data_IF_437431573456
#
_entry.id   IF_437431573456
#
_cell.length_a   1.000
_cell.length_b   1.000
_cell.length_c   1.000
_cell.angle_alpha   90.00
_cell.angle_beta   90.00
_cell.angle_gamma   90.00
#
_symmetry.space_group_name_H-M   'P 1'
#
loop_
_entity.id
_entity.type
_entity.pdbx_description
1 polymer ?
#
# COMPACT_ATOMS: atom_id res chain seq x y z
N UNK A 1 3.92 -24.80 -7.47
CA UNK A 1 3.85 -24.51 -8.90
C UNK A 1 3.46 -22.32 -9.01
N UNK A 2 4.85 -22.24 -9.85
CA UNK A 2 4.37 -20.71 -10.42
C UNK A 2 2.90 -20.27 -11.21
N UNK A 3 2.38 -19.78 -10.69
CA UNK A 3 1.26 -19.59 -11.77
C UNK A 3 1.23 -18.40 -13.17
N UNK A 4 2.47 -18.09 -13.24
CA UNK A 4 2.79 -17.21 -14.21
C UNK A 4 3.47 -17.98 -14.94
N UNK A 5 3.57 -18.30 -16.29
CA UNK A 5 4.85 -18.91 -17.03
C UNK A 5 4.87 -18.41 -18.30
N UNK A 6 5.97 -18.68 -18.97
CA UNK A 6 6.24 -18.12 -20.25
C UNK A 6 5.35 -18.43 -21.79
N UNK A 7 4.39 -17.74 -21.51
CA UNK A 7 2.94 -18.43 -22.11
C UNK A 7 2.12 -17.36 -22.70
N UNK A 8 1.59 -16.94 -23.49
CA UNK A 8 0.74 -16.13 -24.25
C UNK A 8 -0.38 -15.63 -23.12
N UNK A 9 -0.69 -16.79 -22.74
CA UNK A 9 -1.65 -16.47 -21.49
C UNK A 9 -1.11 -15.36 -20.43
N UNK A 10 0.09 -15.55 -20.04
CA UNK A 10 0.59 -14.36 -18.72
C UNK A 10 0.97 -13.36 -19.76
N UNK A 11 1.17 -13.06 -20.77
CA UNK A 11 1.46 -11.90 -21.68
C UNK A 11 -0.47 -11.93 -21.55
N UNK A 12 -1.78 -11.78 -22.09
CA UNK A 12 -2.47 -11.19 -22.07
C UNK A 12 -3.04 -10.99 -20.99
N UNK A 13 -3.31 -11.70 -20.08
CA UNK A 13 -3.03 -11.31 -18.24
C UNK A 13 -2.79 -10.16 -18.02
N UNK A 14 -0.86 -9.41 -17.94
CA UNK A 14 -0.27 -8.22 -18.33
C UNK A 14 -1.37 -7.48 -19.16
N UNK A 15 -1.46 -7.65 -20.14
CA UNK A 15 -2.08 -6.74 -21.33
C UNK A 15 -3.40 -6.04 -21.30
N UNK A 16 -4.19 -7.13 -20.22
CA UNK A 16 -5.42 -6.40 -19.80
C UNK A 16 -4.97 -5.43 -18.61
N UNK A 17 -4.33 -5.45 -18.12
CA UNK A 17 -3.99 -4.39 -16.88
C UNK A 17 -3.04 -3.37 -17.30
N UNK A 18 -2.49 -3.56 -18.36
CA UNK A 18 -1.87 -1.71 -18.94
C UNK A 18 -2.97 -1.54 -19.78
N UNK A 19 -4.00 -2.37 -20.51
CA UNK A 19 -5.43 -1.33 -21.10
C UNK A 19 -6.07 -1.21 -20.10
N UNK A 20 -5.99 -1.36 -19.03
CA UNK A 20 -7.12 -0.73 -17.71
C UNK A 20 -6.37 0.51 -17.39
N UNK A 21 -5.19 0.83 -17.45
CA UNK A 21 -5.02 2.08 -17.42
C UNK A 21 -4.73 2.88 -17.92
N UNK A 22 -3.97 2.37 -19.11
CA UNK A 22 -3.89 3.27 -20.74
C UNK A 22 -5.61 4.17 -20.80
N UNK A 23 -6.84 3.37 -20.83
CA UNK A 23 -7.99 3.76 -21.27
C UNK A 23 -8.57 4.09 -19.71
N UNK A 24 -7.80 4.32 -18.56
CA UNK A 24 -9.02 5.18 -17.42
C UNK A 24 -8.62 6.75 -17.47
N UNK A 25 -7.68 6.64 -18.81
CA UNK A 25 -7.09 8.41 -19.06
C UNK A 25 -8.62 9.23 -20.04
N UNK A 26 -9.31 7.87 -20.69
CA UNK A 26 -10.20 8.38 -21.83
C UNK A 26 -11.69 9.24 -20.85
N UNK A 27 -11.26 8.71 -19.36
CA UNK A 27 -12.66 9.63 -18.00
C UNK A 27 -12.00 10.71 -17.70
N UNK A 28 -13.29 11.28 -17.46
CA UNK A 28 -12.68 13.06 -17.53
C UNK A 28 -12.69 13.28 -16.13
N UNK A 29 -12.01 13.86 -15.53
CA UNK A 29 -12.04 14.07 -13.92
C UNK A 29 -12.09 15.50 -13.38
N UNK A 30 -12.65 15.66 -12.18
CA UNK A 30 -12.56 17.36 -11.87
C UNK A 30 -11.29 17.75 -11.72
N UNK A 31 -11.19 18.73 -12.22
CA UNK A 31 -9.65 19.70 -11.85
C UNK A 31 -9.34 19.87 -10.72
N UNK A 32 -10.22 20.15 -9.59
CA UNK A 32 -9.66 20.51 -8.40
C UNK A 32 -10.42 19.29 -7.38
N UNK A 33 -9.27 18.70 -6.48
CA UNK A 33 -9.61 18.04 -5.18
C UNK A 33 -10.78 18.56 -4.96
N UNK A 34 -11.98 17.36 -4.40
CA UNK A 34 -12.85 17.88 -3.76
C UNK A 34 -12.66 17.10 -2.11
N UNK A 35 -12.28 17.58 -1.49
CA UNK A 35 -11.97 17.27 -0.08
C UNK A 35 -12.80 16.50 1.05
N UNK A 36 -14.51 16.71 0.56
CA UNK A 36 -15.29 15.69 1.55
C UNK A 36 -15.36 14.10 1.65
N UNK A 37 -15.05 14.08 0.37
CA UNK A 37 -15.04 11.94 0.38
C UNK A 37 -13.55 11.49 -0.51
N UNK A 38 -13.42 10.34 -0.50
CA UNK A 38 -12.35 9.93 -1.12
C UNK A 38 -12.83 9.51 -2.98
N UNK A 39 -12.79 10.23 -3.14
CA UNK A 39 -13.18 10.65 -4.85
C UNK A 39 -11.77 10.59 -6.05
N UNK A 40 -12.21 9.79 -6.76
CA UNK A 40 -10.74 9.52 -7.64
C UNK A 40 -10.67 11.48 -8.37
N UNK A 41 -9.48 11.10 -8.08
CA UNK A 41 -9.04 12.91 -9.13
C UNK A 41 -7.79 12.31 -10.15
N UNK A 42 -7.27 13.46 -11.01
CA UNK A 42 -6.14 13.50 -11.66
C UNK A 42 -4.68 13.02 -11.16
N UNK A 43 -4.70 13.76 -9.99
CA UNK A 43 -2.94 12.82 -9.50
C UNK A 43 -3.33 11.52 -9.14
N UNK A 44 -4.01 11.18 -8.12
CA UNK A 44 -4.40 10.13 -7.82
C UNK A 44 -3.92 8.98 -9.36
N UNK A 45 -5.29 9.27 -10.19
CA UNK A 45 -4.93 8.19 -11.25
C UNK A 45 -3.73 8.53 -11.99
N UNK A 46 -2.94 9.05 -11.94
CA UNK A 46 -1.72 9.29 -12.46
C UNK A 46 -0.67 8.31 -11.43
N UNK A 47 -0.75 8.70 -10.23
CA UNK A 47 0.09 7.89 -9.22
C UNK A 47 -0.42 6.31 -9.69
N UNK A 48 -1.76 5.69 -9.64
CA UNK A 48 -2.26 4.81 -9.32
C UNK A 48 -1.47 4.02 -10.84
N UNK A 49 -1.66 4.43 -11.45
CA UNK A 49 -0.83 3.93 -13.36
C UNK A 49 0.46 3.85 -12.91
N UNK A 50 1.25 4.75 -12.28
CA UNK A 50 3.02 4.57 -12.12
C UNK A 50 2.65 3.25 -11.63
N UNK A 51 2.30 3.17 -10.75
CA UNK A 51 2.52 2.26 -9.18
C UNK A 51 2.07 0.73 -10.03
N UNK A 52 0.86 0.95 -10.61
CA UNK A 52 0.67 -0.16 -10.86
C UNK A 52 1.53 -0.99 -12.53
N UNK A 53 2.63 0.26 -13.47
CA UNK A 53 3.19 0.01 -13.89
C UNK A 53 4.45 -0.51 -13.65
N UNK A 54 4.81 -0.26 -12.93
CA UNK A 54 6.34 -0.67 -11.91
C UNK A 54 5.84 -2.19 -11.68
N UNK A 55 4.50 -2.51 -10.84
CA UNK A 55 4.24 -4.07 -10.39
C UNK A 55 4.46 -5.07 -11.76
N UNK A 56 3.53 -4.44 -13.33
CA UNK A 56 3.58 -4.76 -14.64
C UNK A 56 4.97 -5.29 -15.25
N UNK A 57 6.09 -4.46 -14.89
CA UNK A 57 7.66 -4.81 -15.54
C UNK A 57 8.34 -5.61 -14.93
N UNK A 58 7.63 -5.18 -13.14
CA UNK A 58 7.99 -6.47 -12.28
C UNK A 58 8.30 -7.53 -12.65
N UNK A 59 6.52 -7.74 -13.08
CA UNK A 59 5.89 -9.34 -13.30
C UNK A 59 6.29 -9.40 -14.83
N UNK A 60 6.39 -8.88 -15.31
CA UNK A 60 7.12 -9.39 -16.68
C UNK A 60 8.74 -9.98 -16.69
N UNK A 61 9.29 -8.60 -16.26
CA UNK A 61 11.04 -9.25 -16.24
C UNK A 61 10.87 -10.83 -14.81
N UNK A 62 10.13 -11.09 -14.19
CA UNK A 62 9.95 -11.81 -13.36
C UNK A 62 9.80 -13.08 -14.11
N UNK A 63 8.67 -13.41 -15.61
CA UNK A 63 8.25 -14.29 -16.13
C UNK A 63 9.46 -14.77 -17.32
N UNK A 64 9.75 -13.39 -18.14
CA UNK A 64 10.81 -13.69 -18.70
C UNK A 64 11.89 -13.30 -19.11
N UNK A 65 12.18 -12.95 -18.22
CA UNK A 65 13.95 -13.01 -17.19
C UNK A 65 13.71 -13.17 -16.55
N UNK A 66 13.33 -14.09 -15.70
CA UNK A 66 13.50 -15.06 -14.23
C UNK A 66 14.74 -15.41 -13.89
N UNK A 67 15.60 -15.95 -14.97
CA UNK A 67 17.12 -15.69 -13.72
C UNK A 67 17.90 -14.40 -13.29
N UNK A 68 17.79 -13.39 -14.43
CA UNK A 68 18.50 -12.18 -14.07
C UNK A 68 17.83 -11.24 -12.92
N UNK A 69 16.25 -11.34 -13.00
CA UNK A 69 15.63 -10.51 -12.08
C UNK A 69 15.35 -11.35 -10.60
N UNK A 70 15.04 -12.73 -10.89
CA UNK A 70 14.43 -13.21 -9.76
C UNK A 70 15.65 -14.17 -9.11
N UNK A 71 15.73 -15.38 -9.68
CA UNK A 71 16.99 -16.44 -9.45
C UNK A 71 18.14 -16.11 -9.20
N UNK A 72 18.68 -15.81 -9.35
CA UNK A 72 20.25 -15.05 -9.35
C UNK A 72 20.53 -13.60 -9.76
N UNK A 73 20.19 -12.81 -9.01
CA UNK A 73 20.40 -10.96 -9.60
C UNK A 73 21.62 -10.68 -9.45
N UNK A 74 22.54 -10.52 -10.60
CA UNK A 74 23.33 -9.69 -10.70
C UNK A 74 23.37 -8.58 -10.00
N UNK A 75 24.74 -7.72 -9.94
CA UNK A 75 24.36 -5.95 -9.52
C UNK A 75 24.03 -5.29 -10.64
N UNK A 76 24.08 -5.81 -11.79
CA UNK A 76 23.14 -5.19 -12.86
C UNK A 76 21.02 -5.36 -12.87
N UNK A 77 20.90 -6.43 -12.31
CA UNK A 77 19.58 -6.67 -11.71
C UNK A 77 19.24 -5.91 -10.70
N UNK A 78 20.11 -5.65 -9.49
CA UNK A 78 19.67 -4.84 -8.04
C UNK A 78 19.52 -3.41 -8.77
N UNK A 79 20.63 -3.10 -9.70
CA UNK A 79 20.62 -1.20 -10.88
C UNK A 79 19.36 -1.50 -10.97
N UNK A 80 19.05 -2.22 -12.13
CA UNK A 80 17.65 -2.15 -12.51
C UNK A 80 16.19 -2.03 -11.75
N UNK A 81 16.18 -2.95 -10.70
CA UNK A 81 15.54 -2.57 -9.19
C UNK A 81 15.60 -1.54 -8.56
N UNK A 82 16.59 -0.77 -8.40
CA UNK A 82 16.47 0.70 -7.72
C UNK A 82 16.25 1.61 -8.82
N UNK A 83 16.82 1.62 -10.23
CA UNK A 83 16.43 3.00 -10.83
C UNK A 83 15.04 2.19 -11.55
N UNK A 84 14.31 1.44 -11.58
CA UNK A 84 12.63 1.29 -11.28
C UNK A 84 11.76 1.71 -10.48
N UNK A 85 12.59 1.75 -8.88
CA UNK A 85 12.08 2.06 -8.13
C UNK A 85 11.74 4.01 -7.87
N UNK A 86 13.07 4.18 -8.54
CA UNK A 86 13.51 5.67 -8.31
C UNK A 86 12.90 6.48 -9.56
N UNK A 87 12.84 5.99 -10.42
CA UNK A 87 11.97 6.52 -11.72
C UNK A 87 10.43 6.09 -10.99
N UNK A 88 9.82 5.25 -11.02
CA UNK A 88 8.79 5.85 -10.26
C UNK A 88 8.11 6.73 -9.18
N UNK A 89 9.33 6.64 -7.94
CA UNK A 89 9.44 8.00 -7.34
C UNK A 89 9.06 9.42 -7.40
N UNK A 90 10.07 9.48 -8.64
CA UNK A 90 10.36 10.84 -9.74
C UNK A 90 8.89 11.26 -10.56
N UNK A 91 8.77 9.91 -11.04
CA UNK A 91 7.46 10.20 -12.05
C UNK A 91 6.43 10.72 -11.02
N UNK A 92 6.12 10.10 -10.08
CA UNK A 92 5.18 10.56 -9.08
C UNK A 92 5.01 12.12 -7.73
N UNK A 93 6.13 12.37 -7.87
CA UNK A 93 6.83 13.78 -7.91
C UNK A 93 6.68 14.30 -8.64
N UNK A 94 7.28 14.41 -9.91
CA UNK A 94 6.63 15.28 -11.13
C UNK A 94 5.08 15.32 -11.50
N UNK A 95 4.08 14.54 -10.84
CA UNK A 95 3.42 14.13 -11.28
C UNK A 95 2.53 15.36 -9.95
N UNK A 96 2.55 14.96 -8.79
CA UNK A 96 2.19 15.79 -7.43
C UNK A 96 2.55 17.44 -7.82
N UNK A 97 3.83 17.76 -8.17
CA UNK A 97 4.06 19.15 -8.50
C UNK A 97 3.41 19.71 -9.59
N UNK A 98 3.11 19.10 -10.78
CA UNK A 98 2.00 19.39 -12.01
C UNK A 98 0.88 19.77 -11.89
N UNK A 99 0.25 18.69 -11.27
CA UNK A 99 -0.97 18.24 -11.41
C UNK A 99 -1.97 18.35 -9.27
N UNK A 100 -0.95 17.51 -8.42
CA UNK A 100 -1.35 17.56 -7.38
C UNK A 100 -1.18 18.62 -6.10
N UNK A 101 -1.15 18.48 -4.92
CA UNK A 101 -0.79 19.22 -3.97
C UNK A 101 0.33 18.89 -3.35
N UNK A 102 1.18 19.66 -2.77
CA UNK A 102 2.65 19.45 -2.39
C UNK A 102 2.41 19.24 -0.68
N UNK A 103 1.25 20.09 -0.05
CA UNK A 103 0.92 20.35 1.33
C UNK A 103 -0.14 19.02 1.82
N UNK A 104 -0.82 18.54 0.64
CA UNK A 104 -2.06 17.63 1.24
C UNK A 104 -1.63 16.19 -0.22
N UNK A 105 -1.06 15.46 0.36
CA UNK A 105 -0.77 14.20 -0.35
C UNK A 105 -1.86 13.68 -0.53
N UNK A 106 -1.96 12.27 -1.74
CA UNK A 106 -2.74 11.59 -2.08
C UNK A 106 -4.00 10.66 -0.63
N UNK A 107 -2.74 10.14 -0.30
CA UNK A 107 -3.06 8.89 0.64
C UNK A 107 -2.78 9.53 2.33
N UNK A 108 -2.71 10.88 2.57
CA UNK A 108 -2.56 11.20 3.51
C UNK A 108 -3.46 12.00 4.15
N UNK A 109 -3.71 12.79 2.80
CA UNK A 109 -5.48 13.91 3.14
C UNK A 109 -6.74 12.88 2.93
N UNK A 110 -6.95 11.55 3.04
CA UNK A 110 -7.61 11.26 2.09
C UNK A 110 -9.01 11.64 3.26
N UNK A 111 -9.95 11.85 2.64
CA UNK A 111 -11.18 12.04 3.71
C UNK A 111 -11.92 11.16 4.39
N UNK A 112 -11.92 10.76 6.07
CA UNK A 112 -12.56 10.04 6.64
C UNK A 112 -13.67 10.23 6.98
N UNK A 113 -15.28 8.93 7.33
CA UNK A 113 -16.34 9.71 8.19
C UNK A 113 -16.18 10.77 9.11
N UNK A 114 -16.98 12.05 8.93
CA UNK A 114 -16.97 12.99 10.04
C UNK A 114 -16.86 12.61 11.55
N UNK A 115 -17.06 11.00 12.04
CA UNK A 115 -17.36 10.54 13.30
C UNK A 115 -16.06 9.87 13.83
N UNK A 116 -15.18 9.67 12.56
CA UNK A 116 -13.89 8.94 13.08
C UNK A 116 -12.96 9.96 14.09
N UNK A 117 -12.64 8.42 14.93
CA UNK A 117 -11.59 9.28 16.12
C UNK A 117 -10.39 9.64 15.15
N UNK A 118 -9.60 10.57 15.21
CA UNK A 118 -8.44 10.87 14.80
C UNK A 118 -7.11 9.47 15.32
N UNK A 119 -7.28 9.32 16.10
CA UNK A 119 -6.06 8.36 16.51
C UNK A 119 -6.76 6.85 15.35
N UNK A 120 -7.51 6.31 14.94
CA UNK A 120 -8.63 5.71 14.43
C UNK A 120 -8.18 6.08 12.94
N UNK A 121 -8.02 7.31 12.58
CA UNK A 121 -7.49 7.75 11.04
C UNK A 121 -6.19 7.40 10.78
N UNK A 122 -5.18 7.92 11.79
CA UNK A 122 -3.75 7.93 11.72
C UNK A 122 -2.97 6.57 11.91
N UNK A 123 -3.91 5.41 12.65
CA UNK A 123 -3.19 4.03 12.51
C UNK A 123 -4.00 3.08 10.86
N UNK A 124 -4.96 3.94 10.46
CA UNK A 124 -5.29 3.27 9.21
C UNK A 124 -4.44 3.83 8.40
N UNK A 125 -4.21 5.22 8.07
CA UNK A 125 -3.28 6.28 7.29
C UNK A 125 -1.65 5.03 7.13
N UNK A 126 -1.07 4.99 8.90
CA UNK A 126 -0.07 4.19 8.70
C UNK A 126 0.09 2.66 8.27
N UNK A 127 -1.12 1.95 8.07
CA UNK A 127 -1.31 1.27 7.87
C UNK A 127 -1.24 1.13 6.47
N UNK A 128 -1.54 1.94 5.40
CA UNK A 128 -2.09 2.17 3.70
C UNK A 128 -0.47 2.31 3.32
N UNK A 129 0.41 3.48 4.33
CA UNK A 129 1.66 3.75 3.96
C UNK A 129 2.75 2.34 4.26
N UNK A 130 2.87 1.88 5.53
CA UNK A 130 3.19 0.63 5.20
C UNK A 130 2.80 -0.44 4.34
N UNK A 131 1.43 -0.54 3.91
CA UNK A 131 1.20 -1.36 2.65
C UNK A 131 1.59 -0.87 1.18
N UNK A 132 2.48 0.14 1.27
CA UNK A 132 2.77 0.92 0.08
C UNK A 132 4.23 0.25 0.06
N UNK A 133 4.81 0.32 1.10
CA UNK A 133 6.27 -0.40 1.09
C UNK A 133 6.50 -1.14 0.98
N UNK A 134 5.35 -2.47 1.53
CA UNK A 134 5.28 -4.10 1.17
C UNK A 134 5.40 -3.69 -0.40
N UNK A 135 4.40 -3.32 -0.98
CA UNK A 135 3.97 -3.44 -2.41
C UNK A 135 5.50 -3.39 -3.01
N UNK A 136 6.15 -1.95 -2.73
CA UNK A 136 7.07 -1.63 -3.63
C UNK A 136 8.16 -2.70 -3.63
N UNK A 137 8.20 -3.41 -1.88
CA UNK A 137 9.41 -4.98 -2.07
C UNK A 137 8.83 -5.79 -2.76
N UNK A 138 7.62 -6.27 -3.15
CA UNK A 138 7.11 -7.25 -3.65
C UNK A 138 7.14 -7.13 -4.90
N UNK A 139 7.46 -6.16 -5.68
CA UNK A 139 7.88 -5.52 -7.10
C UNK A 139 9.28 -5.74 -7.39
N UNK A 140 10.02 -5.53 -6.17
CA UNK A 140 11.57 -5.55 -6.37
C UNK A 140 11.79 -7.08 -6.79
N UNK A 141 11.57 -7.75 -5.23
CA UNK A 141 11.88 -8.77 -5.19
C UNK A 141 11.31 -10.46 -4.94
N UNK A 142 9.73 -9.94 -5.22
CA UNK A 142 8.63 -11.01 -5.62
C UNK A 142 8.59 -12.13 -6.39
N UNK A 143 8.28 -13.08 -6.44
CA UNK A 143 7.64 -13.98 -7.35
C UNK A 143 6.75 -13.22 -8.43
N UNK A 144 6.58 -13.40 -9.59
CA UNK A 144 5.66 -13.02 -10.65
C UNK A 144 4.42 -13.20 -10.00
N UNK A 145 3.65 -13.99 -9.40
CA UNK A 145 2.67 -14.21 -8.38
C UNK A 145 2.56 -12.66 -7.47
N UNK A 146 3.99 -12.41 -6.59
CA UNK A 146 3.64 -11.43 -5.59
C UNK A 146 3.72 -10.18 -6.12
N UNK A 147 4.32 -9.94 -7.22
CA UNK A 147 5.07 -8.92 -7.78
C UNK A 147 2.98 -8.26 -8.42
N UNK A 148 2.76 -9.56 -9.02
CA UNK A 148 1.33 -9.42 -9.64
C UNK A 148 0.05 -8.86 -7.98
N UNK A 149 0.40 -9.51 -7.42
CA UNK A 149 -0.95 -9.15 -6.81
C UNK A 149 -1.47 -8.37 -6.31
N UNK A 150 -0.07 -7.04 -6.23
CA UNK A 150 0.14 -5.94 -5.78
C UNK A 150 -1.16 -4.78 -6.74
N UNK A 151 -0.87 -5.23 -7.60
CA UNK A 151 -1.85 -4.62 -8.76
C UNK A 151 -3.58 -4.41 -8.32
N UNK A 152 -4.38 -5.14 -7.77
CA UNK A 152 -5.18 -5.98 -7.05
C UNK A 152 -5.76 -4.65 -6.89
N UNK A 153 -4.93 -4.53 -5.36
CA UNK A 153 -4.97 -3.23 -4.35
C UNK A 153 -5.48 -1.88 -4.98
N UNK A 154 -3.97 -1.72 -5.86
CA UNK A 154 -3.95 -0.81 -6.74
C UNK A 154 -5.15 -0.03 -7.60
N UNK A 155 -5.65 -1.27 -8.27
CA UNK A 155 -6.75 -1.14 -9.15
C UNK A 155 -7.87 -0.88 -8.04
N UNK A 156 -8.41 -1.36 -7.52
CA UNK A 156 -9.69 -1.59 -6.62
C UNK A 156 -9.76 -0.37 -5.91
N UNK A 157 -8.52 0.64 -5.73
CA UNK A 157 -8.76 1.69 -4.61
C UNK A 157 -9.06 2.63 -5.88
N UNK A 158 -8.48 2.46 -7.18
CA UNK A 158 -9.35 3.67 -8.17
C UNK A 158 -10.76 3.54 -8.71
N UNK A 159 -11.24 2.07 -8.72
CA UNK A 159 -12.19 1.47 -9.26
C UNK A 159 -13.71 2.24 -7.49
N UNK A 160 -12.91 1.80 -6.60
CA UNK A 160 -13.85 2.17 -5.56
C UNK A 160 -14.13 3.57 -5.26
N UNK A 161 -13.05 4.65 -5.17
CA UNK A 161 -13.38 5.80 -5.33
C UNK A 161 -14.36 6.45 -6.52
N UNK A 162 -13.90 5.70 -7.60
CA UNK A 162 -14.69 6.09 -8.51
C UNK A 162 -16.54 5.71 -8.06
N UNK A 163 -17.03 4.51 -7.61
CA UNK A 163 -17.97 4.12 -6.60
C UNK A 163 -18.19 5.58 -5.75
N UNK A 164 -17.58 6.00 -4.81
CA UNK A 164 -17.57 6.81 -4.07
C UNK A 164 -18.04 8.08 -5.31
N UNK A 165 -17.38 8.67 -5.87
CA UNK A 165 -18.03 9.59 -6.67
C UNK A 165 -19.32 9.41 -7.41
N UNK A 166 -19.26 8.57 -7.88
CA UNK A 166 -20.99 8.31 -8.21
C UNK A 166 -21.93 7.94 -7.03
N UNK A 167 -21.90 8.31 -6.50
CA UNK A 167 -22.86 8.43 -4.77
C UNK A 167 -23.07 6.58 -4.85
N UNK A 168 -22.64 5.71 -5.46
CA UNK A 168 -23.07 4.08 -5.19
C UNK A 168 -22.20 3.71 -3.99
N UNK A 169 -21.36 3.91 -3.57
CA UNK A 169 -21.02 3.39 -1.72
C UNK A 169 -20.26 5.29 -1.06
N UNK A 170 -20.47 4.86 0.37
CA UNK A 170 -19.91 5.68 0.97
C UNK A 170 -17.89 5.58 1.46
N UNK A 171 -17.26 6.78 2.13
CA UNK A 171 -16.47 6.83 2.83
C UNK A 171 -16.43 5.53 3.24
N UNK A 172 -16.95 5.00 4.02
CA UNK A 172 -16.51 3.84 4.93
C UNK A 172 -16.08 2.73 4.59
N UNK A 173 -17.18 2.73 3.22
CA UNK A 173 -17.23 1.34 2.49
C UNK A 173 -16.26 1.13 1.73
N UNK A 174 -15.55 2.30 1.11
CA UNK A 174 -14.29 2.47 0.24
C UNK A 174 -13.34 2.32 1.42
N UNK A 175 -13.13 2.69 2.66
CA UNK A 175 -11.98 2.43 3.44
C UNK A 175 -11.94 1.13 4.41
N UNK A 176 -12.99 0.32 3.80
CA UNK A 176 -13.53 -1.50 4.61
C UNK A 176 -12.50 -2.18 2.89
N UNK A 177 -13.22 -1.73 1.84
CA UNK A 177 -13.05 -2.99 1.02
C UNK A 177 -11.75 -2.67 0.46
N UNK A 178 -10.70 -1.08 0.75
CA UNK A 178 -9.76 -0.86 0.23
C UNK A 178 -8.47 -1.74 1.28
N UNK A 179 -9.09 -1.71 2.48
CA UNK A 179 -7.99 -2.34 3.28
C UNK A 179 -8.53 -3.50 3.15
N UNK A 180 -9.31 -4.40 2.70
CA UNK A 180 -9.03 -5.68 2.90
C UNK A 180 -8.93 -5.82 1.53
N UNK A 181 -8.81 -5.40 0.63
CA UNK A 181 -7.39 -5.41 -1.08
C UNK A 181 -6.00 -5.64 -0.50
N UNK A 182 -5.68 -4.86 0.37
CA UNK A 182 -4.60 -4.91 0.76
C UNK A 182 -3.72 -5.67 1.61
N UNK A 183 -5.24 -6.47 2.76
CA UNK A 183 -4.47 -7.79 2.85
C UNK A 183 -4.74 -9.03 1.93
N UNK A 184 -4.66 -8.46 0.92
CA UNK A 184 -4.59 -9.94 0.14
C UNK A 184 -3.27 -10.53 -0.53
N UNK A 185 -2.13 -9.43 -0.06
CA UNK A 185 -0.65 -9.70 -0.10
C UNK A 185 -0.02 -10.37 0.45
N UNK A 186 -1.20 -10.66 2.23
CA UNK A 186 -0.18 -11.78 3.31
C UNK A 186 -0.85 -12.99 2.68
N UNK A 187 -1.70 -13.51 2.15
CA UNK A 187 -2.19 -15.05 1.88
C UNK A 187 -0.89 -15.55 0.89
N UNK A 188 -0.73 -14.82 0.11
CA UNK A 188 0.35 -14.72 -1.14
C UNK A 188 1.62 -14.83 -0.54
N UNK A 189 2.32 -14.14 0.41
CA UNK A 189 2.98 -14.43 1.03
C UNK A 189 3.23 -15.16 1.54
N UNK A 190 2.35 -15.91 2.31
CA UNK A 190 2.31 -16.94 3.18
C UNK A 190 2.65 -18.73 2.28
N UNK A 191 1.24 -18.39 1.32
CA UNK A 191 1.64 -19.39 0.35
C UNK A 191 2.89 -19.37 -0.52
N UNK A 192 3.69 -18.59 -0.63
CA UNK A 192 4.79 -18.59 -1.03
C UNK A 192 5.83 -19.17 -0.44
N UNK A 193 5.72 -18.88 0.79
CA UNK A 193 6.69 -18.88 2.16
C UNK A 193 6.34 -20.69 2.34
N UNK A 194 4.93 -21.35 2.09
CA UNK A 194 5.25 -23.25 2.05
C UNK A 194 5.25 -23.62 0.75
N UNK A 195 5.65 -22.80 -0.34
CA UNK A 195 5.83 -23.38 -1.08
C UNK A 195 6.22 -24.56 -2.15
N UNK A 196 7.52 -24.58 -1.06
CA UNK A 196 8.93 -26.03 -1.32
C UNK A 196 9.99 -24.94 -2.12
N UNK A 197 9.55 -24.06 -2.83
CA UNK A 197 10.18 -23.39 -3.67
C UNK A 197 11.48 -22.45 -2.98
N UNK A 198 12.69 -23.39 -2.94
CA UNK A 198 13.53 -22.48 -2.05
C UNK A 198 14.07 -21.06 -2.57
N UNK A 199 13.76 -20.58 -4.18
CA UNK A 199 13.86 -19.36 -4.59
C UNK A 199 12.50 -18.56 -4.39
N UNK A 200 11.66 -19.19 -4.61
CA UNK A 200 10.52 -18.14 -3.85
C UNK A 200 10.35 -18.03 -2.77
N UNK A 201 10.91 -19.07 -1.46
CA UNK A 201 10.53 -18.68 -0.35
C UNK A 201 12.24 -17.49 0.13
N UNK A 202 12.94 -18.08 -0.35
CA UNK A 202 14.51 -16.41 -0.60
C UNK A 202 13.02 -15.50 -0.40
N UNK A 203 12.87 -15.07 -2.18
CA UNK A 203 12.40 -14.03 -2.64
C UNK A 203 11.56 -13.37 -1.51
N UNK A 204 10.97 -14.09 -1.12
CA UNK A 204 9.61 -13.65 0.00
C UNK A 204 10.29 -13.27 1.28
N UNK A 205 11.27 -13.28 1.86
CA UNK A 205 12.16 -13.22 2.71
C UNK A 205 12.69 -11.85 2.74
N UNK A 206 13.35 -11.53 1.09
CA UNK A 206 14.09 -10.69 0.63
C UNK A 206 12.89 -9.61 0.99
N UNK A 207 11.81 -9.85 0.34
CA UNK A 207 10.74 -8.81 0.37
C UNK A 207 9.95 -8.14 1.93
N UNK A 208 9.92 -9.00 2.55
CA UNK A 208 9.58 -8.73 4.12
C UNK A 208 10.97 -8.00 4.71
N UNK A 209 12.33 -8.41 4.61
CA UNK A 209 13.44 -7.38 4.91
C UNK A 209 13.09 -6.09 4.30
N UNK A 210 13.46 -5.92 3.40
CA UNK A 210 13.35 -4.57 2.22
C UNK A 210 12.19 -3.27 2.42
N UNK A 211 11.11 -4.24 3.03
CA UNK A 211 10.08 -3.44 3.18
C UNK A 211 10.05 -3.14 4.66
N UNK A 212 10.19 -4.02 5.47
CA UNK A 212 10.53 -3.19 7.35
C UNK A 212 11.62 -2.26 7.13
N UNK A 213 12.95 -2.77 6.59
CA UNK A 213 14.24 -1.98 6.20
C UNK A 213 13.82 -0.56 5.86
N UNK A 214 13.20 -0.32 4.51
CA UNK A 214 12.50 0.67 4.04
C UNK A 214 11.19 1.14 4.83
N UNK A 215 10.44 0.94 5.50
CA UNK A 215 9.68 1.50 6.40
C UNK A 215 10.11 2.10 7.45
N UNK A 216 11.50 1.39 8.04
CA UNK A 216 12.48 1.90 9.50
C UNK A 216 12.98 3.48 8.79
N UNK A 217 13.47 3.32 7.88
CA UNK A 217 14.33 4.56 7.47
C UNK A 217 13.35 5.27 7.08
N UNK A 218 12.07 5.14 6.65
CA UNK A 218 11.27 6.43 6.40
C UNK A 218 10.10 7.25 7.30
N UNK A 219 9.58 5.99 8.04
CA UNK A 219 8.31 6.58 9.10
C UNK A 219 9.39 6.89 10.49
N UNK A 220 10.52 5.78 11.05
CA UNK A 220 10.78 5.57 12.38
C UNK A 220 12.09 6.74 12.28
N UNK A 221 12.99 7.23 11.52
CA UNK A 221 13.82 8.01 11.28
C UNK A 221 13.81 9.55 10.33
N UNK A 222 12.85 9.01 9.55
CA UNK A 222 12.56 9.99 8.89
C UNK A 222 13.15 11.03 8.01
N UNK A 223 13.82 9.55 6.85
CA UNK A 223 14.69 10.35 5.80
C UNK A 223 13.91 9.96 4.47
N UNK A 224 14.59 10.89 3.11
CA UNK A 224 14.09 10.65 2.19
C UNK A 224 13.48 9.57 1.55
N UNK A 225 11.80 9.01 0.80
CA UNK A 225 11.95 7.95 0.22
C UNK A 225 13.06 7.43 -0.96
N UNK A 226 13.62 8.13 -1.54
CA UNK A 226 15.42 7.93 -2.43
C UNK A 226 16.14 7.36 -1.57
N UNK A 227 16.45 7.91 -0.40
CA UNK A 227 17.61 7.32 0.61
C UNK A 227 16.73 5.97 0.78
N UNK A 228 15.40 5.74 1.43
CA UNK A 228 14.73 4.52 1.34
C UNK A 228 15.19 3.75 0.99
N UNK A 229 14.73 3.60 -0.55
CA UNK A 229 15.05 3.01 -1.38
C UNK A 229 16.37 2.50 -2.20
N UNK A 230 17.19 3.28 -2.19
CA UNK A 230 18.87 3.05 -1.98
C UNK A 230 19.27 2.91 -1.61
N UNK A 231 18.97 2.73 -0.13
CA UNK A 231 19.60 1.73 1.14
C UNK A 231 18.99 0.21 0.86
N UNK A 232 17.79 -0.11 1.03
CA UNK A 232 16.94 -0.88 1.38
C UNK A 232 17.53 -1.99 0.15
N UNK A 233 16.99 -1.29 -0.99
CA UNK A 233 17.23 -2.40 -1.93
C UNK A 233 18.46 -3.16 -2.07
N UNK A 234 19.42 -2.99 -1.83
CA UNK A 234 21.18 -3.43 -2.27
C UNK A 234 21.49 -4.00 -0.89
N UNK A 235 20.91 -4.02 0.49
CA UNK A 235 21.09 -4.55 1.65
C UNK A 235 20.27 -5.74 1.67
N UNK A 236 19.03 -5.18 1.02
CA UNK A 236 17.93 -6.76 0.70
C UNK A 236 18.67 -8.07 -0.30
N UNK A 237 19.80 -7.50 -1.34
CA UNK A 237 20.34 -7.95 -1.76
C UNK A 237 21.49 -9.04 -1.45
N UNK A 238 22.22 -8.19 -0.96
CA UNK A 238 23.28 -8.65 0.01
C UNK A 238 23.36 -9.52 1.48
N UNK A 239 22.01 -8.88 2.46
CA UNK A 239 22.16 -9.78 3.83
C UNK A 239 21.15 -11.07 3.07
N UNK A 240 20.26 -11.60 1.55
CA UNK A 240 19.76 -12.06 1.08
C UNK A 240 20.07 -13.53 1.60
N UNK A 241 21.36 -14.08 1.30
CA UNK A 241 22.18 -14.91 1.39
C UNK A 241 22.58 -15.76 2.55
N UNK A 242 22.92 -14.81 3.53
CA UNK A 242 23.12 -15.01 4.87
C UNK A 242 21.56 -15.21 5.40
N UNK A 243 20.77 -14.81 5.06
CA UNK A 243 19.25 -14.79 5.68
C UNK A 243 18.05 -16.05 5.56
N UNK A 244 18.95 -16.39 4.19
CA UNK A 244 18.22 -17.84 3.67
C UNK A 244 19.53 -18.86 4.11
N UNK A 245 20.52 -18.43 4.20
CA UNK A 245 21.04 -19.95 4.95
C UNK A 245 20.48 -20.04 6.51
N UNK A 246 19.94 -18.73 7.24
CA UNK A 246 19.69 -18.99 8.75
C UNK A 246 17.88 -19.31 8.67
N UNK A 247 17.59 -19.61 7.56
CA UNK A 247 16.49 -19.69 7.45
C UNK A 247 15.81 -20.99 7.42
N UNK A 248 16.36 -21.36 7.65
CA UNK A 248 16.15 -23.06 8.31
C UNK A 248 15.53 -23.45 9.74
N UNK A 249 15.69 -22.45 10.42
CA UNK A 249 14.28 -21.89 10.67
C UNK A 249 13.17 -21.25 10.72
N UNK A 250 12.55 -21.98 9.43
CA UNK A 250 11.89 -21.31 8.51
C UNK A 250 10.22 -20.63 9.24
N UNK A 251 9.97 -20.70 10.33
CA UNK A 251 8.97 -19.99 10.72
C UNK A 251 9.49 -18.50 11.62
N UNK A 252 10.27 -19.10 12.47
CA UNK A 252 10.52 -17.65 14.06
C UNK A 252 10.98 -16.41 12.92
N UNK A 253 11.06 -16.27 12.19
CA UNK A 253 11.50 -14.46 11.46
C UNK A 253 10.54 -14.58 10.71
N UNK A 254 10.05 -14.95 9.81
CA UNK A 254 9.44 -14.26 8.63
C UNK A 254 7.90 -13.91 9.84
N UNK A 255 7.32 -14.37 10.70
CA UNK A 255 6.27 -14.38 11.62
C UNK A 255 6.71 -13.41 12.59
N UNK A 256 7.46 -12.64 12.97
CA UNK A 256 7.32 -11.64 13.60
C UNK A 256 7.48 -10.60 12.64
N UNK A 257 8.11 -10.34 11.47
CA UNK A 257 8.12 -9.10 10.11
C UNK A 257 6.48 -8.98 9.92
N UNK A 258 6.15 -9.82 9.66
CA UNK A 258 4.19 -10.14 8.87
C UNK A 258 3.29 -10.02 10.41
N UNK A 259 3.02 -10.41 11.29
CA UNK A 259 2.72 -10.05 12.67
C UNK A 259 2.56 -8.96 13.10
N UNK A 260 4.30 -8.11 13.27
CA UNK A 260 4.53 -6.91 14.04
C UNK A 260 3.35 -5.87 13.09
N UNK A 261 3.57 -5.88 12.16
CA UNK A 261 2.94 -4.87 10.97
C UNK A 261 1.16 -5.30 11.58
N UNK A 262 1.18 -6.37 11.15
CA UNK A 262 -0.49 -6.42 11.38
C UNK A 262 -0.49 -6.66 12.76
N UNK A 263 -0.70 -6.50 13.41
CA UNK A 263 -0.40 -6.65 15.27
C UNK A 263 -0.07 -5.37 15.94
N UNK A 264 0.84 -4.59 15.02
CA UNK A 264 0.75 -3.04 15.57
C UNK A 264 -0.16 -2.37 14.94
N UNK A 265 -0.94 -2.78 13.99
CA UNK A 265 -1.83 -2.13 13.51
C UNK A 265 -3.06 -2.63 13.87
N UNK A 266 -3.60 -4.21 14.29
CA UNK A 266 -4.45 -4.63 15.25
C UNK A 266 -4.64 -3.86 16.55
N UNK A 267 -3.45 -3.58 17.22
CA UNK A 267 -3.01 -2.97 18.77
C UNK A 267 -3.58 -1.54 18.53
N UNK A 268 -2.91 -0.51 17.51
CA UNK A 268 -3.42 0.27 17.10
C UNK A 268 -4.91 0.73 17.23
N UNK A 269 -5.91 -0.26 16.01
CA UNK A 269 -7.34 -0.40 15.97
C UNK A 269 -7.92 -0.51 17.20
N UNK A 270 -7.53 -1.76 18.10
CA UNK A 270 -7.91 -2.05 19.50
C UNK A 270 -8.16 -0.80 21.02
N UNK A 271 -6.58 0.20 20.50
CA UNK A 271 -6.42 1.00 21.14
C UNK A 271 -7.40 2.31 21.03
N UNK A 272 -7.66 2.85 19.77
CA UNK A 272 -8.61 3.57 19.70
C UNK A 272 -9.93 3.43 19.45
N UNK A 273 -10.51 2.18 19.79
CA UNK A 273 -11.66 1.26 19.67
C UNK A 273 -11.85 2.12 21.40
N UNK A 274 -11.32 1.19 21.85
CA UNK A 274 -11.18 1.57 23.56
C UNK A 274 -11.60 3.23 23.70
N UNK A 275 -10.49 4.14 23.20
CA UNK A 275 -10.24 5.39 23.50
C UNK A 275 -11.77 6.16 23.42
N UNK A 276 -12.36 5.99 22.05
CA UNK A 276 -13.57 6.18 21.38
C UNK A 276 -15.08 5.64 22.16
N UNK A 277 -14.39 4.20 22.61
CA UNK A 277 -15.83 3.93 24.07
C UNK A 277 -15.93 4.70 25.29
N UNK A 278 -14.24 4.75 25.65
CA UNK A 278 -14.28 5.87 26.80
C UNK A 278 -14.54 6.95 26.61
N UNK A 279 -14.56 7.98 25.90
CA UNK A 279 -15.08 9.06 25.64
C UNK A 279 -17.15 9.05 25.41
N UNK A 280 -17.19 8.30 24.29
CA UNK A 280 -18.83 8.25 24.45
C UNK A 280 -19.35 7.87 25.99
N UNK A 281 -18.94 7.02 26.81
CA UNK A 281 -19.04 6.78 28.17
C UNK A 281 -19.24 7.78 29.18
N UNK A 282 -18.27 8.60 29.08
CA UNK A 282 -17.89 9.30 29.76
C UNK A 282 -18.71 10.94 29.24
N UNK A 283 -19.64 10.53 28.03
CA UNK A 283 -20.66 11.33 27.65
C UNK A 283 -22.19 11.58 28.11
N UNK A 284 -21.76 9.65 28.35
CA UNK A 284 -23.34 9.87 28.22
C UNK A 284 -23.54 9.37 30.08
N UNK A 285 -22.44 9.10 30.38
CA UNK A 285 -22.21 9.50 32.27
C UNK A 285 -23.08 10.90 32.83
N UNK A 286 -22.98 11.77 31.88
CA UNK A 286 -23.42 13.72 32.32
C UNK A 286 -24.68 14.11 31.60
N UNK A 287 -25.72 13.52 31.48
CA UNK A 287 -27.01 14.09 31.20
C UNK A 287 -27.07 14.34 33.02
N UNK A 288 -27.32 16.10 32.92
CA UNK A 288 -27.99 16.74 33.81
C UNK A 288 -29.39 16.52 33.30
N UNK A 289 -29.81 15.76 34.67
CA UNK A 289 -31.63 15.74 34.87
C UNK A 289 -31.54 17.28 35.02
N UNK A 290 -31.79 18.26 33.97
CA UNK A 290 -32.60 19.36 34.24
C UNK A 290 -33.53 19.99 33.54
N UNK A 291 -35.07 19.80 34.04
CA UNK A 291 -36.17 20.36 33.70
C UNK A 291 -35.81 21.59 32.84
N UNK A 292 -36.94 21.90 31.59
CA UNK A 292 -36.86 23.02 30.80
C UNK A 292 -36.76 24.17 31.33
N UNK A 293 -36.02 25.30 30.52
CA UNK A 293 -36.48 26.32 30.06
C UNK A 293 -36.22 27.38 28.47
N UNK A 294 -37.55 27.92 28.25
CA UNK A 294 -36.83 28.49 26.89
C UNK A 294 -35.85 29.75 26.89
N UNK A 295 -34.53 29.85 25.88
CA UNK A 295 -34.50 31.07 25.54
C UNK A 295 -33.24 30.97 23.99
N UNK A 296 -33.85 31.47 23.11
CA UNK A 296 -32.97 31.96 22.13
C UNK A 296 -31.24 32.30 22.00
N UNK A 297 -30.56 32.73 21.37
CA UNK A 297 -29.78 32.87 21.24
C UNK A 297 -28.41 32.64 20.08
N UNK A 298 -28.07 33.46 18.90
CA UNK A 298 -27.22 33.43 18.08
C UNK A 298 -26.04 32.73 18.51
N UNK A 299 -24.83 32.49 17.65
CA UNK A 299 -23.48 32.97 17.28
C UNK A 299 -22.53 31.33 17.02
N UNK A 300 -22.27 31.43 15.35
CA UNK A 300 -21.06 31.77 15.21
C UNK A 300 -19.46 30.65 15.52
N UNK A 301 -19.21 30.72 14.26
CA UNK A 301 -17.81 30.21 13.63
C UNK A 301 -16.96 29.70 14.62
N UNK A 302 -16.89 27.72 13.60
CA UNK A 302 -15.37 27.46 12.63
C UNK A 302 -15.78 26.54 11.82
#
# INVERSE_FOLDING_TARGET
RESFQQNTFSAACLLVHVLLHALSFQFELPRNRIWTKPMIWREFRVHNALFAIRHLVATALGIWAPDWWLRQPGIGAVTAKVCLVLATCKAADITTEQIGSTDDRTTNSMPYPKKTPETLEKVAKRFYAKSQFAATALAVFGTPSSSFCAILAIEIASFLMTLVRKGIIEARTYHILYAASLFIMFPVLVATLHSGDAVAEAATLRCLFVGALGIDIRIKYGFSKYTAWLVAIPAGYILADTLSMYANMKLFFAWPGMMWSASDTLRGFFQARQQSNAFTAAHEGHEPVSQGTTARSCAAVF
#
